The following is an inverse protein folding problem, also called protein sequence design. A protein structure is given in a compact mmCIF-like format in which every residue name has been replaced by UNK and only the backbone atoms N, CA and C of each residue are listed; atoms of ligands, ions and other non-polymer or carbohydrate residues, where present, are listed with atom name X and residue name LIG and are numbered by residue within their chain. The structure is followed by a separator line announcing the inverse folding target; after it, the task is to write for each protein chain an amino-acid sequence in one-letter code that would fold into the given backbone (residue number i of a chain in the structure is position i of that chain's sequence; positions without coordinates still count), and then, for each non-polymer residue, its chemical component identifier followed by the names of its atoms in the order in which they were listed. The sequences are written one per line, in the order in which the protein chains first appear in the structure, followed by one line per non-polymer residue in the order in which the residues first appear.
data_IF_591946765242
#
_entry.id   IF_591946765242
#
_cell.length_a   1.000
_cell.length_b   1.000
_cell.length_c   1.000
_cell.angle_alpha   90.00
_cell.angle_beta   90.00
_cell.angle_gamma   90.00
#
_symmetry.space_group_name_H-M   'P 1'
#
loop_
_entity.id
_entity.type
_entity.pdbx_description
1 polymer ?
#
# COMPACT_ATOMS: atom_id res chain seq x y z
N UNK A 1 -28.99 -51.76 -0.42
CA UNK A 1 -27.69 -50.94 0.48
C UNK A 1 -27.50 -49.86 0.43
N UNK A 2 -27.91 -49.10 1.70
CA UNK A 2 -27.91 -47.75 1.57
C UNK A 2 -26.68 -47.03 2.54
N UNK A 3 -26.29 -46.12 1.51
CA UNK A 3 -25.00 -45.32 1.32
C UNK A 3 -25.37 -43.79 2.58
N UNK A 4 -25.03 -44.14 3.85
CA UNK A 4 -24.94 -42.62 4.53
C UNK A 4 -23.93 -42.04 3.94
N UNK A 5 -23.72 -40.98 3.32
CA UNK A 5 -22.92 -39.87 2.97
C UNK A 5 -22.44 -39.00 4.46
N UNK A 6 -21.27 -39.14 5.06
CA UNK A 6 -21.04 -38.01 6.04
C UNK A 6 -20.77 -37.09 5.86
N UNK A 7 -21.79 -35.83 6.49
CA UNK A 7 -21.67 -34.37 6.19
C UNK A 7 -20.19 -34.52 7.27
N UNK A 8 -19.56 -33.92 6.99
CA UNK A 8 -17.78 -33.71 7.33
C UNK A 8 -18.08 -32.31 7.42
N UNK A 9 -18.25 -32.26 8.60
CA UNK A 9 -18.75 -30.32 9.19
C UNK A 9 -16.87 -29.95 9.97
N UNK A 10 -16.36 -29.47 8.75
CA UNK A 10 -14.97 -28.76 8.54
C UNK A 10 -15.54 -27.49 9.64
N UNK A 11 -15.25 -27.57 11.42
CA UNK A 11 -15.21 -26.80 11.99
C UNK A 11 -13.97 -25.75 11.69
N UNK A 12 -14.85 -24.90 11.45
CA UNK A 12 -13.41 -23.33 10.78
C UNK A 12 -12.96 -22.80 12.43
N UNK A 13 -11.88 -23.45 12.92
CA UNK A 13 -11.12 -22.61 14.04
C UNK A 13 -10.78 -21.56 13.65
N UNK A 14 -11.46 -20.34 13.88
CA UNK A 14 -10.61 -19.18 13.69
C UNK A 14 -9.40 -18.95 14.89
N UNK A 15 -8.51 -19.21 14.53
CA UNK A 15 -6.84 -19.12 15.41
C UNK A 15 -6.86 -17.80 15.46
N UNK A 16 -7.25 -17.42 16.49
CA UNK A 16 -6.76 -15.63 16.99
C UNK A 16 -4.85 -16.41 16.83
N UNK A 17 -4.18 -15.46 16.15
CA UNK A 17 -3.11 -15.80 15.67
C UNK A 17 -2.16 -15.22 17.06
N UNK A 18 -1.74 -16.68 17.60
CA UNK A 18 -1.04 -16.28 18.91
C UNK A 18 0.46 -15.90 18.46
N UNK A 19 0.97 -14.56 18.68
CA UNK A 19 2.67 -14.07 18.45
C UNK A 19 3.29 -14.95 18.72
N UNK A 20 3.53 -15.93 18.48
CA UNK A 20 4.73 -16.98 19.49
C UNK A 20 5.55 -17.38 18.41
N UNK A 21 5.47 -17.39 16.80
CA UNK A 21 6.39 -18.51 16.38
C UNK A 21 6.98 -17.46 15.22
N UNK A 22 7.44 -16.15 15.52
CA UNK A 22 8.23 -15.66 14.10
C UNK A 22 9.23 -16.25 14.49
N UNK A 23 9.83 -16.73 12.73
CA UNK A 23 10.74 -17.01 12.39
C UNK A 23 11.84 -16.87 11.20
N UNK A 24 13.32 -17.33 11.20
CA UNK A 24 14.08 -16.56 10.13
C UNK A 24 13.56 -16.53 9.04
N UNK A 25 13.73 -15.58 8.33
CA UNK A 25 12.88 -15.43 6.71
C UNK A 25 11.42 -15.14 6.48
N UNK A 26 10.85 -14.43 8.17
CA UNK A 26 9.33 -14.30 8.07
C UNK A 26 9.42 -12.71 7.76
N UNK A 27 8.28 -12.08 7.17
CA UNK A 27 8.54 -10.38 6.80
C UNK A 27 7.39 -10.21 7.88
N UNK A 28 8.21 -8.89 8.47
CA UNK A 28 7.81 -8.00 9.65
C UNK A 28 7.69 -6.22 9.43
N UNK A 29 6.52 -5.94 9.63
CA UNK A 29 6.70 -4.43 9.54
C UNK A 29 6.58 -3.81 11.22
N UNK A 30 7.13 -2.44 11.36
CA UNK A 30 6.71 -1.74 12.06
C UNK A 30 5.21 -1.36 12.38
N UNK A 31 4.84 -1.41 13.27
CA UNK A 31 3.69 -1.17 14.35
C UNK A 31 3.19 0.44 14.99
N UNK A 32 4.17 1.45 14.76
CA UNK A 32 4.28 2.24 15.92
C UNK A 32 4.77 3.65 14.76
N UNK A 33 4.18 4.58 15.34
CA UNK A 33 5.11 6.19 14.98
C UNK A 33 6.93 6.22 14.36
N UNK A 34 7.50 5.31 14.95
CA UNK A 34 8.50 5.27 15.05
C UNK A 34 9.51 4.16 16.04
N UNK A 35 10.49 3.75 15.44
CA UNK A 35 10.90 2.52 16.50
C UNK A 35 12.64 2.79 16.31
N UNK A 36 13.28 2.65 17.39
CA UNK A 36 14.44 2.79 16.86
C UNK A 36 15.19 0.89 16.76
N UNK A 37 15.95 1.04 15.35
CA UNK A 37 16.88 0.22 14.91
C UNK A 37 18.28 0.22 15.34
N UNK A 38 19.03 -0.85 16.44
CA UNK A 38 20.25 -0.99 16.89
C UNK A 38 21.33 -2.07 15.94
N UNK A 39 22.15 -1.67 16.64
CA UNK A 39 23.37 -2.40 16.01
C UNK A 39 23.41 -3.51 16.88
N UNK A 40 23.07 -3.76 17.74
CA UNK A 40 22.65 -4.99 18.81
C UNK A 40 21.66 -5.47 19.48
N UNK A 41 21.11 -6.60 20.21
CA UNK A 41 20.00 -6.63 20.50
C UNK A 41 20.52 -5.91 22.19
N UNK A 42 18.95 -4.94 22.62
CA UNK A 42 19.57 -4.32 23.68
C UNK A 42 19.30 -2.85 23.68
N UNK A 43 18.09 -2.39 24.92
CA UNK A 43 18.16 -0.63 24.93
C UNK A 43 18.72 -0.06 25.08
N UNK A 44 20.19 0.00 25.57
CA UNK A 44 21.40 0.62 25.79
C UNK A 44 22.53 0.56 24.07
N UNK A 45 22.21 -0.18 23.23
CA UNK A 45 22.93 -0.99 21.76
C UNK A 45 22.88 0.70 21.24
N UNK A 46 23.74 0.94 20.06
CA UNK A 46 23.88 1.62 19.68
C UNK A 46 22.57 2.21 18.32
N UNK A 47 21.93 3.07 19.04
CA UNK A 47 20.90 3.29 17.67
C UNK A 47 21.27 3.86 16.05
N UNK A 48 21.12 2.91 15.63
CA UNK A 48 21.94 3.14 13.91
C UNK A 48 20.95 3.71 12.81
N UNK A 49 19.26 3.62 13.57
CA UNK A 49 18.22 4.89 12.83
C UNK A 49 16.86 4.25 13.39
N UNK A 50 15.90 5.19 12.89
CA UNK A 50 14.79 5.09 13.35
C UNK A 50 13.96 4.77 12.26
N UNK A 51 13.22 3.50 12.55
CA UNK A 51 12.28 3.42 11.36
C UNK A 51 10.88 3.67 11.84
N UNK A 52 10.56 4.32 10.33
CA UNK A 52 8.91 4.77 10.27
C UNK A 52 8.10 3.59 10.47
N UNK A 53 6.69 4.13 11.07
CA UNK A 53 5.36 2.85 10.59
C UNK A 53 5.43 2.45 9.22
N UNK A 54 4.72 1.28 9.53
CA UNK A 54 5.05 0.42 8.09
C UNK A 54 6.16 0.03 7.47
N UNK A 55 7.56 0.72 7.93
CA UNK A 55 8.69 -0.14 7.64
C UNK A 55 8.94 -1.32 7.40
N UNK A 56 8.65 -2.31 6.20
CA UNK A 56 9.27 -3.63 6.32
C UNK A 56 10.46 -4.20 5.97
N UNK A 57 10.73 -5.72 6.94
CA UNK A 57 12.33 -5.90 6.63
C UNK A 57 11.98 -7.50 6.45
N UNK A 58 12.73 -8.22 6.44
CA UNK A 58 12.80 -9.49 6.39
C UNK A 58 13.63 -9.67 8.13
N UNK A 59 13.30 -10.77 8.65
CA UNK A 59 14.00 -11.40 9.40
C UNK A 59 15.12 -12.39 9.40
N UNK A 60 16.48 -11.82 9.76
CA UNK A 60 17.64 -12.64 8.89
C UNK A 60 17.82 -13.81 9.88
N UNK A 61 17.12 -13.54 11.08
CA UNK A 61 17.56 -15.08 11.80
C UNK A 61 17.63 -14.81 13.39
N UNK A 62 18.36 -14.08 13.73
CA UNK A 62 18.55 -13.49 14.80
C UNK A 62 17.32 -13.17 16.26
N UNK A 63 17.36 -14.23 16.91
CA UNK A 63 16.12 -13.75 17.99
C UNK A 63 17.01 -13.56 19.19
N UNK A 64 16.92 -12.48 19.88
CA UNK A 64 17.45 -13.16 21.44
C UNK A 64 16.40 -11.60 22.43
N UNK A 65 16.87 -12.10 23.99
CA UNK A 65 15.84 -11.59 24.82
C UNK A 65 17.26 -10.83 25.46
N UNK A 66 16.51 -9.41 25.66
CA UNK A 66 17.16 -8.27 26.35
C UNK A 66 16.63 -7.53 27.10
N UNK A 67 16.64 -6.88 28.22
CA UNK A 67 16.06 -5.62 28.83
C UNK A 67 14.70 -5.98 28.78
N UNK A 68 13.89 -7.15 28.74
CA UNK A 68 12.60 -7.64 29.00
C UNK A 68 11.63 -7.22 27.53
N UNK A 69 12.35 -7.22 26.42
CA UNK A 69 11.92 -7.31 24.76
C UNK A 69 12.43 -9.03 24.34
N UNK A 70 11.83 -9.44 23.00
CA UNK A 70 12.25 -10.35 22.36
C UNK A 70 12.77 -9.07 20.97
N UNK A 71 14.02 -9.35 20.93
CA UNK A 71 14.91 -8.71 19.85
C UNK A 71 14.76 -9.70 18.51
N UNK A 72 14.72 -8.68 17.17
CA UNK A 72 14.35 -9.40 16.11
C UNK A 72 15.62 -8.68 14.93
N UNK A 73 16.63 -9.94 14.63
CA UNK A 73 17.44 -9.23 13.66
C UNK A 73 16.98 -9.38 12.46
N UNK A 74 17.09 -7.60 11.92
CA UNK A 74 16.28 -7.61 10.69
C UNK A 74 17.56 -7.47 9.27
N UNK A 75 17.24 -7.55 8.17
CA UNK A 75 17.44 -7.46 7.11
C UNK A 75 17.25 -6.51 6.49
N UNK A 76 17.12 -5.10 6.76
CA UNK A 76 17.22 -3.61 5.95
C UNK A 76 18.41 -2.79 5.38
N UNK A 77 17.96 -2.25 4.42
CA UNK A 77 18.52 -1.25 3.54
C UNK A 77 20.36 -1.97 3.10
N UNK A 78 20.39 -3.07 3.05
CA UNK A 78 21.39 -3.78 3.08
C UNK A 78 22.62 -4.16 4.16
N UNK A 79 21.77 -3.79 6.01
CA UNK A 79 22.30 -3.83 6.98
C UNK A 79 21.52 -4.52 7.79
N UNK A 80 21.79 -5.53 9.01
CA UNK A 80 21.48 -6.13 10.05
C UNK A 80 21.30 -5.29 11.16
N UNK A 81 19.94 -4.90 11.50
CA UNK A 81 19.48 -4.14 12.38
C UNK A 81 18.86 -4.92 13.33
N UNK A 82 18.55 -4.58 14.57
CA UNK A 82 17.80 -5.45 15.95
C UNK A 82 16.55 -4.05 15.93
N UNK A 83 15.52 -5.12 16.25
CA UNK A 83 14.06 -3.94 16.51
C UNK A 83 13.60 -5.03 17.67
N UNK A 84 13.01 -4.36 18.99
CA UNK A 84 12.48 -5.05 19.73
C UNK A 84 10.47 -5.40 19.38
N UNK A 85 10.93 -6.88 19.25
CA UNK A 85 9.58 -7.70 18.94
C UNK A 85 7.67 -6.68 19.25
N UNK A 86 7.97 -6.01 20.40
CA UNK A 86 6.69 -5.34 20.45
C UNK A 86 5.99 -4.24 19.25
N UNK A 87 6.96 -3.69 18.10
CA UNK A 87 6.66 -3.33 17.56
C UNK A 87 7.04 -3.63 16.18
N UNK A 88 6.73 -4.83 16.39
CA UNK A 88 6.86 -5.87 14.88
C UNK A 88 5.66 -6.19 14.65
N UNK A 89 4.71 -6.63 13.25
CA UNK A 89 3.54 -7.64 13.50
C UNK A 89 4.11 -8.29 11.44
N UNK A 90 3.41 -9.58 11.45
CA UNK A 90 4.08 -10.33 10.77
C UNK A 90 3.35 -10.51 9.88
N UNK A 91 3.71 -9.62 8.38
CA UNK A 91 3.04 -9.57 7.25
C UNK A 91 3.64 -10.10 6.06
N UNK A 92 2.70 -10.57 4.93
CA UNK A 92 2.86 -11.17 3.97
C UNK A 92 4.31 -11.11 3.10
N UNK A 93 4.93 -11.74 2.55
CA UNK A 93 6.20 -12.37 2.11
C UNK A 93 6.55 -10.93 0.80
N UNK A 94 5.47 -10.42 0.41
CA UNK A 94 5.74 -9.85 -0.70
C UNK A 94 6.01 -8.37 -0.28
N UNK A 95 5.35 -7.69 0.89
CA UNK A 95 5.63 -6.70 1.96
C UNK A 95 7.27 -6.23 2.26
N UNK A 96 7.65 -7.41 2.06
CA UNK A 96 9.41 -7.24 2.35
C UNK A 96 9.75 -7.62 1.08
N UNK A 97 9.77 -7.79 -0.19
CA UNK A 97 10.04 -8.32 -1.08
C UNK A 97 10.22 -7.20 -2.06
N UNK A 98 9.84 -5.86 -1.69
CA UNK A 98 10.14 -4.53 -2.50
C UNK A 98 8.96 -4.16 -3.70
N UNK A 99 8.47 -5.52 -3.89
CA UNK A 99 7.59 -5.88 -4.92
C UNK A 99 6.09 -5.73 -4.64
N UNK A 100 4.97 -4.85 -5.22
CA UNK A 100 3.34 -4.86 -4.89
C UNK A 100 2.83 -6.59 -4.80
N UNK A 101 1.69 -6.35 -4.23
CA UNK A 101 1.07 -7.69 -4.16
C UNK A 101 0.79 -8.12 -6.06
N UNK A 102 1.09 -9.37 -5.85
CA UNK A 102 0.91 -10.12 -7.05
C UNK A 102 -0.40 -9.85 -7.51
N UNK A 103 -1.92 -9.85 -6.79
CA UNK A 103 -3.33 -9.73 -6.79
C UNK A 103 -3.41 -8.12 -7.60
N UNK A 104 -3.01 -6.73 -6.25
CA UNK A 104 -2.61 -5.66 -7.44
C UNK A 104 -1.86 -5.81 -8.62
N UNK A 105 -1.16 -5.97 -8.77
CA UNK A 105 -0.41 -5.90 -10.39
C UNK A 105 -1.16 -6.71 -11.30
N UNK A 106 -1.65 -7.66 -11.02
CA UNK A 106 -2.54 -8.27 -12.15
C UNK A 106 -3.87 -7.06 -12.65
N UNK A 107 -4.30 -6.36 -11.43
CA UNK A 107 -5.23 -5.61 -11.66
C UNK A 107 -5.27 -4.10 -12.20
N UNK A 108 -3.64 -3.65 -11.56
CA UNK A 108 -2.90 -2.75 -12.78
C UNK A 108 -2.89 -2.98 -14.29
N UNK A 109 -2.50 -4.18 -14.46
CA UNK A 109 -1.92 -4.87 -15.61
C UNK A 109 -3.58 -4.82 -16.55
N UNK A 110 -4.84 -5.62 -15.72
CA UNK A 110 -6.13 -5.22 -16.16
C UNK A 110 -6.65 -3.89 -17.07
N UNK A 111 -6.42 -3.24 -16.00
CA UNK A 111 -6.30 -1.92 -16.15
C UNK A 111 -5.61 -1.07 -17.27
N UNK A 112 -4.07 -1.14 -17.37
CA UNK A 112 -3.63 -0.85 -18.70
C UNK A 112 -4.22 -1.19 -19.70
N UNK A 113 -4.24 -2.32 -19.86
CA UNK A 113 -5.48 -2.88 -21.12
C UNK A 113 -6.39 -2.00 -21.34
N UNK A 114 -7.26 -1.85 -20.13
CA UNK A 114 -8.74 -0.64 -20.69
C UNK A 114 -8.21 0.44 -20.98
N UNK A 115 -7.13 1.23 -20.60
CA UNK A 115 -6.45 2.23 -21.24
C UNK A 115 -6.21 2.22 -22.46
N UNK A 116 -5.79 1.27 -23.26
CA UNK A 116 -4.93 1.41 -24.36
C UNK A 116 -6.25 1.00 -25.23
N UNK A 117 -7.79 0.48 -24.55
CA UNK A 117 -9.03 0.04 -25.30
C UNK A 117 -9.27 1.39 -25.28
N UNK A 118 -9.21 2.55 -24.59
CA UNK A 118 -9.88 3.82 -24.50
C UNK A 118 -11.12 3.64 -23.66
N UNK A 119 -11.33 2.83 -23.12
CA UNK A 119 -12.50 2.19 -21.57
C UNK A 119 -12.12 3.36 -20.45
N UNK A 120 -10.70 2.90 -20.18
CA UNK A 120 -10.15 4.24 -19.17
C UNK A 120 -8.96 5.31 -19.77
N UNK A 121 -9.20 6.55 -19.57
CA UNK A 121 -8.61 7.82 -19.78
C UNK A 121 -7.33 7.64 -18.24
N UNK A 122 -5.97 7.51 -18.33
CA UNK A 122 -5.23 8.14 -16.61
C UNK A 122 -4.31 9.31 -17.64
N UNK A 123 -4.47 10.27 -16.71
CA UNK A 123 -3.79 11.28 -16.78
C UNK A 123 -2.01 10.88 -17.10
N UNK A 124 -1.78 11.84 -18.08
CA UNK A 124 -0.24 11.78 -18.36
C UNK A 124 0.53 13.38 -18.01
N UNK A 125 0.12 13.99 -17.25
CA UNK A 125 0.73 15.26 -16.98
C UNK A 125 0.18 15.69 -15.61
N UNK A 126 0.23 16.59 -14.72
CA UNK A 126 -0.17 17.05 -13.50
C UNK A 126 -1.02 18.68 -13.74
N UNK A 127 -1.64 18.83 -12.74
CA UNK A 127 -2.31 19.73 -13.06
C UNK A 127 -1.63 21.24 -12.99
N UNK A 128 0.10 20.95 -11.95
CA UNK A 128 0.99 21.85 -11.95
C UNK A 128 1.63 22.38 -13.02
N UNK A 129 1.50 20.86 -13.93
CA UNK A 129 3.09 21.34 -15.17
C UNK A 129 4.06 20.69 -15.03
N UNK A 130 4.74 19.83 -13.12
CA UNK A 130 5.52 19.10 -12.58
C UNK A 130 5.66 17.83 -13.61
N UNK A 131 6.76 17.71 -13.85
CA UNK A 131 7.23 16.06 -14.58
C UNK A 131 8.12 15.59 -13.96
N UNK A 132 7.50 14.52 -13.41
CA UNK A 132 8.25 13.59 -12.17
C UNK A 132 7.75 12.22 -12.08
N UNK A 133 7.24 11.85 -13.35
CA UNK A 133 6.92 10.25 -13.81
C UNK A 133 5.94 9.82 -12.74
N UNK A 134 5.28 10.53 -11.89
CA UNK A 134 4.07 9.88 -11.21
C UNK A 134 2.66 10.65 -11.61
N UNK A 135 2.64 10.42 -12.71
CA UNK A 135 1.42 10.37 -13.60
C UNK A 135 0.10 9.16 -12.99
N UNK A 136 -0.65 9.35 -13.14
CA UNK A 136 -1.66 8.28 -13.16
C UNK A 136 -1.80 6.79 -14.34
N UNK A 137 -1.03 7.17 -15.79
CA UNK A 137 -0.66 6.35 -16.42
C UNK A 137 0.79 5.91 -15.77
N UNK A 138 1.41 6.40 -15.45
CA UNK A 138 2.74 6.00 -15.20
C UNK A 138 2.06 4.95 -13.57
N UNK A 139 2.23 5.28 -13.04
CA UNK A 139 1.67 5.05 -11.61
C UNK A 139 0.88 3.18 -12.34
N UNK A 140 -0.31 2.97 -13.25
CA UNK A 140 -0.75 1.91 -13.27
C UNK A 140 0.65 1.36 -14.03
N UNK A 141 1.24 1.37 -14.93
CA UNK A 141 2.43 0.91 -15.78
C UNK A 141 3.27 0.65 -15.40
N UNK A 142 3.71 0.88 -14.45
CA UNK A 142 5.01 0.71 -13.67
C UNK A 142 4.65 -0.64 -12.67
N UNK A 143 3.26 -0.18 -11.94
CA UNK A 143 3.22 -1.34 -11.43
C UNK A 143 2.81 -2.65 -12.22
N UNK A 144 2.32 -2.61 -13.22
CA UNK A 144 1.74 -3.47 -14.23
C UNK A 144 3.24 -4.39 -14.53
N UNK A 145 4.04 -3.77 -14.69
CA UNK A 145 5.61 -3.89 -14.92
C UNK A 145 6.36 -4.49 -14.05
N UNK A 146 5.81 -4.88 -12.79
CA UNK A 146 6.09 -5.08 -11.57
C UNK A 146 6.98 -4.11 -10.77
N UNK A 147 7.34 -3.02 -10.93
CA UNK A 147 7.52 -1.88 -10.48
C UNK A 147 6.62 -1.61 -9.30
N UNK A 148 7.20 -0.69 -8.52
CA UNK A 148 6.21 0.22 -7.95
C UNK A 148 5.72 1.86 -8.65
N UNK A 149 4.28 2.17 -8.34
CA UNK A 149 3.74 3.47 -8.76
C UNK A 149 4.41 4.85 -7.64
N UNK A 150 4.86 5.21 -8.51
CA UNK A 150 5.93 6.65 -8.58
C UNK A 150 5.13 7.53 -7.74
N UNK A 151 5.71 8.64 -6.52
CA UNK A 151 5.12 9.42 -6.37
C UNK A 151 5.86 10.97 -6.07
N UNK A 152 4.72 11.60 -6.73
CA UNK A 152 5.62 13.01 -6.56
C UNK A 152 6.74 13.71 -5.89
N UNK A 153 7.59 14.39 -6.59
CA UNK A 153 8.85 14.58 -5.60
C UNK A 153 8.91 16.37 -5.87
N UNK A 154 8.25 17.12 -5.24
CA UNK A 154 8.09 18.56 -5.32
C UNK A 154 7.40 18.99 -3.81
N UNK A 155 7.99 20.42 -3.97
CA UNK A 155 7.39 21.44 -2.98
C UNK A 155 6.11 22.08 -3.39
N UNK A 156 4.63 22.29 -3.00
CA UNK A 156 3.50 23.44 -3.04
C UNK A 156 2.86 23.27 -2.13
N UNK A 157 2.06 24.10 -2.34
CA UNK A 157 1.43 24.94 -1.35
C UNK A 157 0.23 24.29 -0.45
N UNK A 158 0.06 22.76 -0.48
CA UNK A 158 -0.39 21.79 0.17
C UNK A 158 0.36 20.87 1.06
N UNK A 159 1.61 20.98 0.30
CA UNK A 159 2.77 20.63 0.99
C UNK A 159 4.13 21.10 0.88
N UNK A 160 3.93 21.78 1.49
CA UNK A 160 5.52 22.89 2.18
C UNK A 160 6.92 21.97 2.08
N UNK A 161 6.60 21.18 2.89
CA UNK A 161 8.02 20.41 3.11
C UNK A 161 7.92 19.11 2.43
N UNK A 162 7.46 19.00 0.58
CA UNK A 162 7.46 18.55 -0.50
C UNK A 162 6.97 17.21 -0.17
N UNK A 163 6.23 17.15 -1.54
CA UNK A 163 5.79 15.98 -1.60
C UNK A 163 7.10 14.23 -1.99
N UNK A 164 6.33 13.40 -1.14
CA UNK A 164 7.09 12.75 -0.46
C UNK A 164 8.35 11.71 -1.16
N UNK A 165 8.30 11.84 -2.36
CA UNK A 165 9.02 11.70 -3.75
C UNK A 165 9.16 9.43 -3.38
N UNK A 166 9.95 8.77 -3.98
CA UNK A 166 10.05 7.49 -3.90
C UNK A 166 8.92 6.74 -4.66
N UNK A 167 8.71 5.42 -3.89
CA UNK A 167 7.96 4.86 -4.71
C UNK A 167 6.57 4.23 -4.05
N UNK A 168 5.59 3.67 -4.55
CA UNK A 168 4.24 2.92 -3.04
C UNK A 168 3.74 1.94 -3.86
N UNK A 169 3.04 1.45 -3.61
CA UNK A 169 2.40 0.44 -4.12
C UNK A 169 0.69 0.78 -4.32
N UNK A 170 -0.02 0.75 -5.02
CA UNK A 170 -1.79 0.97 -4.99
C UNK A 170 -2.51 -0.28 -4.29
N UNK A 171 -2.94 0.07 -3.79
CA UNK A 171 -3.95 -0.80 -2.58
C UNK A 171 -4.66 -1.29 -3.90
N UNK A 172 -4.94 -2.64 -3.07
CA UNK A 172 -5.79 -3.90 -3.60
C UNK A 172 -7.54 -2.88 -3.78
N UNK A 173 -7.69 -2.71 -2.74
CA UNK A 173 -8.80 -1.81 -2.44
C UNK A 173 -9.38 -0.30 -3.84
N UNK A 174 -8.33 0.09 -4.01
CA UNK A 174 -7.86 1.20 -4.89
C UNK A 174 -8.09 0.72 -6.37
N UNK A 175 -7.41 -0.29 -6.57
CA UNK A 175 -7.38 -0.94 -7.87
C UNK A 175 -8.68 -1.97 -8.54
N UNK A 176 -9.23 -2.39 -6.92
CA UNK A 176 -10.78 -3.02 -7.12
C UNK A 176 -11.60 -2.01 -7.70
N UNK A 177 -11.99 -1.08 -6.90
CA UNK A 177 -12.37 0.65 -7.11
C UNK A 177 -12.98 1.09 -8.73
N UNK A 178 -11.43 1.12 -8.89
CA UNK A 178 -11.14 1.41 -10.62
C UNK A 178 -11.68 0.25 -11.72
N UNK A 179 -11.33 -0.78 -11.25
CA UNK A 179 -12.19 -2.14 -11.80
C UNK A 179 -13.83 -2.15 -12.03
N UNK A 180 -14.35 -2.26 -10.51
CA UNK A 180 -15.73 -1.91 -10.69
C UNK A 180 -16.03 -0.65 -11.22
N UNK A 181 -15.83 0.80 -11.35
CA UNK A 181 -16.50 1.50 -12.08
C UNK A 181 -16.33 1.68 -13.62
N UNK A 182 -14.82 0.71 -14.24
CA UNK A 182 -14.38 0.43 -15.18
C UNK A 182 -15.79 0.07 -16.68
N UNK A 183 -15.82 -1.20 -15.41
CA UNK A 183 -17.07 -2.85 -15.92
C UNK A 183 -18.54 -1.32 -16.08
N UNK A 184 -18.73 -0.36 -15.64
CA UNK A 184 -19.82 -0.08 -15.94
C UNK A 184 -20.04 1.26 -16.46
N UNK A 185 -18.88 1.93 -17.57
CA UNK A 185 -18.69 2.84 -18.11
C UNK A 185 -17.02 3.98 -18.26
N UNK A 186 -16.71 4.27 -19.29
CA UNK A 186 -15.25 5.35 -19.76
C UNK A 186 -15.50 6.02 -18.47
N UNK A 187 -14.21 5.83 -17.74
CA UNK A 187 -13.56 6.48 -16.54
C UNK A 187 -12.20 7.70 -16.59
N UNK A 188 -12.14 8.94 -16.34
CA UNK A 188 -11.04 9.50 -16.21
C UNK A 188 -10.15 9.92 -15.03
N UNK A 189 -9.09 8.78 -14.75
CA UNK A 189 -8.32 9.26 -13.35
C UNK A 189 -7.86 10.53 -13.79
N UNK A 190 -7.76 11.64 -12.97
CA UNK A 190 -6.45 12.32 -12.98
C UNK A 190 -5.68 12.22 -12.28
N UNK A 191 -5.84 11.57 -10.80
CA UNK A 191 -4.46 11.27 -9.85
C UNK A 191 -4.28 10.05 -9.23
N UNK A 192 -3.34 9.66 -8.97
CA UNK A 192 -3.17 8.22 -7.93
C UNK A 192 -2.32 8.37 -7.01
N UNK A 193 -0.36 8.06 -7.14
CA UNK A 193 0.13 8.61 -6.08
C UNK A 193 0.94 9.85 -6.21
N UNK A 194 0.73 11.03 -7.31
CA UNK A 194 1.17 11.66 -7.85
C UNK A 194 0.74 13.08 -7.21
N UNK A 195 1.02 14.41 -8.15
CA UNK A 195 0.25 15.63 -7.84
C UNK A 195 0.27 15.94 -6.35
N UNK A 196 -0.19 17.06 -6.23
CA UNK A 196 0.03 18.26 -4.71
C UNK A 196 -1.32 17.75 -4.05
N UNK A 197 -0.44 17.01 -2.82
CA UNK A 197 -2.01 17.12 -2.15
C UNK A 197 -1.16 17.09 -0.98
N UNK A 198 -1.72 17.27 0.34
CA UNK A 198 -1.78 17.72 1.81
C UNK A 198 -0.78 16.59 2.24
N UNK A 199 0.99 16.73 2.80
CA UNK A 199 1.89 15.71 3.23
C UNK A 199 1.49 14.42 3.70
N UNK A 200 0.26 14.29 4.56
CA UNK A 200 -0.33 12.81 5.12
C UNK A 200 -0.90 12.29 4.26
N UNK A 201 -1.60 13.01 2.97
CA UNK A 201 -2.59 12.52 2.24
C UNK A 201 -2.00 11.01 1.42
N UNK A 202 -3.34 10.44 1.48
CA UNK A 202 -3.32 8.57 1.22
C UNK A 202 -3.08 8.61 -0.04
N UNK A 203 -3.24 9.81 -0.86
CA UNK A 203 -3.09 9.31 -2.28
C UNK A 203 -1.20 8.90 -2.72
N UNK A 204 -0.13 9.44 -1.74
CA UNK A 204 1.42 9.11 -1.03
C UNK A 204 1.16 7.33 -0.55
N UNK A 205 0.09 7.09 0.01
CA UNK A 205 0.02 5.76 0.26
C UNK A 205 -0.48 4.39 -0.77
N UNK A 206 -0.61 5.44 -1.98
CA UNK A 206 -1.36 4.83 -3.26
C UNK A 206 -2.62 4.13 -2.59
N UNK A 207 -3.75 4.59 -1.50
CA UNK A 207 -4.80 4.73 -0.88
C UNK A 207 -6.09 5.32 -1.80
N UNK A 208 -6.10 6.09 -2.84
CA UNK A 208 -6.58 7.64 -3.64
C UNK A 208 -6.05 8.01 -4.55
N UNK A 209 -7.44 8.13 -5.13
CA UNK A 209 -7.67 8.43 -6.07
C UNK A 209 -8.72 9.65 -6.38
N UNK A 210 -8.22 10.63 -7.44
CA UNK A 210 -8.69 11.73 -7.80
C UNK A 210 -9.29 11.38 -9.22
N UNK A 211 -10.63 11.54 -9.74
CA UNK A 211 -11.66 11.26 -10.52
C UNK A 211 -12.15 12.67 -11.32
N UNK A 212 -11.82 12.51 -12.43
CA UNK A 212 -12.91 13.36 -13.07
C UNK A 212 -14.11 13.94 -12.90
N UNK A 213 -14.70 14.82 -12.33
CA UNK A 213 -16.04 15.02 -11.94
C UNK A 213 -16.57 15.24 -13.42
N UNK A 214 -17.41 13.92 -13.51
CA UNK A 214 -18.68 14.18 -14.89
C UNK A 214 -19.87 13.88 -14.62
N UNK A 215 -20.75 13.21 -15.24
CA UNK A 215 -21.99 12.88 -15.17
C UNK A 215 -22.21 11.67 -14.32
N UNK A 216 -21.17 11.11 -14.26
CA UNK A 216 -21.16 9.94 -13.16
C UNK A 216 -20.55 9.91 -11.58
N UNK A 217 -20.35 10.91 -11.51
CA UNK A 217 -19.92 11.18 -10.19
C UNK A 217 -20.74 10.72 -9.03
N UNK A 218 -21.87 10.81 -9.26
CA UNK A 218 -23.10 10.05 -8.26
C UNK A 218 -22.61 8.65 -8.25
N UNK A 219 -22.39 7.96 -9.34
CA UNK A 219 -21.87 6.78 -9.29
C UNK A 219 -20.86 6.30 -8.46
N UNK A 220 -19.38 7.14 -8.76
CA UNK A 220 -18.34 7.09 -8.28
C UNK A 220 -18.74 7.11 -6.83
N UNK A 221 -19.33 8.38 -6.22
CA UNK A 221 -19.19 8.13 -4.33
C UNK A 221 -19.68 7.02 -3.82
N UNK A 222 -20.90 6.39 -4.37
CA UNK A 222 -21.89 5.08 -4.10
C UNK A 222 -20.65 4.03 -4.25
N UNK A 223 -20.45 4.02 -5.72
CA UNK A 223 -19.50 2.34 -5.66
C UNK A 223 -18.08 2.72 -4.18
N UNK A 224 -17.16 3.66 -4.02
CA UNK A 224 -16.87 4.08 -3.12
C UNK A 224 -17.24 3.30 -1.82
N UNK A 225 -18.32 3.98 -1.48
CA UNK A 225 -18.87 4.03 -0.35
C UNK A 225 -19.25 2.57 0.21
N UNK A 226 -20.22 1.76 -0.91
CA UNK A 226 -20.27 0.58 -0.85
C UNK A 226 -19.06 -0.31 -0.86
N UNK A 227 -17.77 0.01 -0.95
CA UNK A 227 -16.50 -0.48 -0.93
C UNK A 227 -15.65 0.08 0.13
N UNK A 228 -16.78 0.13 1.01
CA UNK A 228 -15.74 0.80 2.67
C UNK A 228 -14.75 1.60 2.22
N UNK A 229 -15.01 2.80 1.41
CA UNK A 229 -13.81 4.02 0.93
C UNK A 229 -14.67 5.01 1.48
N UNK A 230 -14.11 6.19 1.23
CA UNK A 230 -14.51 7.49 1.91
C UNK A 230 -14.13 8.35 0.36
N UNK A 231 -15.56 8.74 0.01
CA UNK A 231 -15.38 9.50 -0.77
C UNK A 231 -16.03 11.34 -0.92
N UNK A 232 -15.58 11.53 -1.25
CA UNK A 232 -15.87 13.46 -1.36
C UNK A 232 -16.07 13.67 -2.85
N UNK A 233 -17.21 15.00 -3.20
CA UNK A 233 -17.17 15.56 -4.40
C UNK A 233 -16.33 17.00 -3.37
N UNK A 234 -15.12 17.51 -4.76
CA UNK A 234 -14.51 18.75 -4.61
C UNK A 234 -14.37 19.46 -5.43
N UNK A 235 -15.73 18.94 -6.91
CA UNK A 235 -15.85 20.43 -7.90
C UNK A 235 -15.70 19.89 -8.91
N UNK A 236 -13.81 20.06 -9.16
CA UNK A 236 -13.85 19.91 -10.27
C UNK A 236 -13.25 18.04 -10.34
N UNK A 237 -12.76 17.32 -9.13
CA UNK A 237 -13.18 16.10 -9.58
C UNK A 237 -13.73 15.39 -8.03
N UNK A 238 -13.98 14.16 -8.45
CA UNK A 238 -14.50 13.13 -7.36
C UNK A 238 -13.22 12.73 -6.65
N UNK A 239 -12.76 12.84 -5.12
CA UNK A 239 -11.96 11.74 -4.66
C UNK A 239 -12.91 10.72 -3.70
N UNK A 240 -11.92 9.63 -3.88
CA UNK A 240 -12.29 8.25 -3.01
C UNK A 240 -11.10 8.09 -2.45
N UNK A 241 -10.84 7.25 -1.44
CA UNK A 241 -9.62 6.71 -0.68
C UNK A 241 -9.66 5.59 0.54
N UNK A 242 -9.37 4.76 0.48
CA UNK A 242 -9.29 3.46 1.31
C UNK A 242 -8.33 3.45 2.24
N UNK A 243 -8.46 2.51 3.35
CA UNK A 243 -7.97 2.46 4.51
C UNK A 243 -7.77 0.75 4.65
N UNK A 244 -6.89 0.02 4.03
CA UNK A 244 -6.61 -0.96 3.82
C UNK A 244 -5.08 -1.08 3.83
#
# INVERSE_FOLDING_TARGET
MWSYALISLVAVVNAALVKENIHGGECVCTNTAGVNARDAAGTSSHVTEVLASGTCAKINGGILTADGYTWYQLQYAGKLIWVAGNYLDVHDQQSCSGQCPAASRAMACALLEKANAGVLSLARVHPSGVQDNAFAYNNIRDMCNGLKASRSHYSCSTCPTGTPGGTVCLTHDLLAYLTALVSKGHVIVNELAGACHTCGSRHYNGQAVDLHNDARSTEYLQTCTAMHGWGQNEGDHIHCQFYD
#
